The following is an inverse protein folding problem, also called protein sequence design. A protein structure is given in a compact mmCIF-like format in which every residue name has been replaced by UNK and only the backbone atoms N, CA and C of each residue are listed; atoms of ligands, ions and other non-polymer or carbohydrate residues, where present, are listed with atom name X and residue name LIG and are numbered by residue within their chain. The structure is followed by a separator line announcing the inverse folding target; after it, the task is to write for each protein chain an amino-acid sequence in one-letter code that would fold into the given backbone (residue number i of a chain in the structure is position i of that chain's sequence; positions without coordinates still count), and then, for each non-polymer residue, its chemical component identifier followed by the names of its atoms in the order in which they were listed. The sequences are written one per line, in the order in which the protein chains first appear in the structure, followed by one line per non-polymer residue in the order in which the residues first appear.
data_IF_680877783052
#
_entry.id   IF_680877783052
#
_cell.length_a   1.000
_cell.length_b   1.000
_cell.length_c   1.000
_cell.angle_alpha   90.00
_cell.angle_beta   90.00
_cell.angle_gamma   90.00
#
_symmetry.space_group_name_H-M   'P 1'
#
loop_
_entity.id
_entity.type
_entity.pdbx_description
1 polymer ?
#
# COMPACT_ATOMS: atom_id res chain seq x y z
N UNK A 1 -4.58 25.16 -16.76
CA UNK A 1 -5.14 24.59 -15.13
C UNK A 1 -6.44 25.67 -15.29
N UNK A 2 -7.36 24.36 -14.89
CA UNK A 2 -8.96 24.59 -14.64
C UNK A 2 -8.57 26.13 -13.31
N UNK A 3 -9.64 26.83 -13.10
CA UNK A 3 -9.43 28.28 -12.14
C UNK A 3 -9.67 27.55 -11.19
N UNK A 4 -10.16 26.65 -10.52
CA UNK A 4 -10.52 25.32 -9.76
C UNK A 4 -9.38 24.95 -9.11
N UNK A 5 -8.86 24.14 -9.76
CA UNK A 5 -6.99 23.79 -9.70
C UNK A 5 -6.40 24.62 -9.04
N UNK A 6 -6.37 26.06 -9.98
CA UNK A 6 -5.28 27.18 -9.47
C UNK A 6 -6.02 27.78 -8.30
N UNK A 7 -6.81 27.49 -7.76
CA UNK A 7 -7.55 28.47 -6.28
C UNK A 7 -7.19 26.94 -5.03
N UNK A 8 -7.57 25.93 -5.39
CA UNK A 8 -7.16 24.68 -4.85
C UNK A 8 -5.36 24.73 -4.48
N UNK A 9 -5.09 25.42 -4.76
CA UNK A 9 -3.79 25.17 -4.72
C UNK A 9 -2.96 26.43 -3.78
N UNK A 10 -3.85 27.69 -3.52
CA UNK A 10 -3.60 28.63 -2.76
C UNK A 10 -3.60 28.13 -1.05
N UNK A 11 -2.88 27.84 -0.95
CA UNK A 11 -2.53 27.88 0.77
C UNK A 11 -1.94 29.12 1.28
N UNK A 12 -3.06 29.33 2.71
CA UNK A 12 -2.91 30.26 3.51
C UNK A 12 -2.51 29.46 4.94
N UNK A 13 -1.77 29.95 5.46
CA UNK A 13 -1.35 29.82 6.73
C UNK A 13 -0.66 28.34 7.00
N UNK A 14 0.24 28.42 6.42
CA UNK A 14 1.00 26.62 6.67
C UNK A 14 1.94 26.04 7.51
N UNK A 15 1.21 25.21 8.42
CA UNK A 15 2.38 24.80 9.42
C UNK A 15 3.32 23.55 8.83
N UNK A 16 3.96 23.90 9.77
CA UNK A 16 5.33 22.53 9.85
C UNK A 16 4.43 20.99 10.02
N UNK A 17 5.06 20.13 9.38
CA UNK A 17 4.74 18.93 9.44
C UNK A 17 5.30 18.35 10.40
N UNK A 18 4.64 17.53 11.58
CA UNK A 18 5.16 16.97 13.11
C UNK A 18 5.16 15.72 12.81
N UNK A 19 6.65 15.08 13.40
CA UNK A 19 6.54 13.74 13.71
C UNK A 19 6.10 12.83 15.14
N UNK A 20 5.29 11.78 14.98
CA UNK A 20 5.23 11.14 16.26
C UNK A 20 5.07 9.66 15.89
N UNK A 21 5.36 9.02 17.37
CA UNK A 21 5.31 7.56 17.47
C UNK A 21 3.90 6.95 17.56
N UNK A 22 3.49 5.64 16.97
CA UNK A 22 2.63 4.92 17.60
C UNK A 22 3.15 3.99 17.99
N UNK A 23 2.89 3.12 19.14
CA UNK A 23 3.46 2.09 19.67
C UNK A 23 2.77 1.22 18.74
N UNK A 24 3.10 0.00 18.89
CA UNK A 24 2.93 -1.45 18.12
C UNK A 24 2.81 -2.57 19.08
N UNK A 25 1.50 -2.40 19.64
CA UNK A 25 1.18 -3.08 21.12
C UNK A 25 1.49 -4.46 21.03
N UNK A 26 0.99 -4.73 19.91
CA UNK A 26 0.97 -6.20 19.72
C UNK A 26 2.13 -6.86 18.83
N UNK A 27 3.50 -6.32 18.86
CA UNK A 27 4.60 -6.55 18.35
C UNK A 27 5.92 -6.64 19.99
N UNK A 28 6.80 -7.79 19.94
CA UNK A 28 7.55 -7.85 21.00
C UNK A 28 8.66 -6.39 21.02
N UNK A 29 8.72 -6.24 22.14
CA UNK A 29 9.68 -5.11 22.05
C UNK A 29 9.03 -3.78 22.08
N UNK A 30 7.57 -3.74 21.82
CA UNK A 30 6.55 -2.32 21.36
C UNK A 30 7.07 -1.61 20.21
N UNK A 31 7.70 -1.61 19.41
CA UNK A 31 8.29 -0.78 18.46
C UNK A 31 7.28 0.21 18.21
N UNK A 32 8.09 1.58 18.02
CA UNK A 32 6.93 2.62 17.32
C UNK A 32 6.72 2.66 15.68
N UNK A 33 6.04 2.86 15.41
CA UNK A 33 5.52 3.74 13.78
C UNK A 33 5.72 4.83 14.22
N UNK A 34 6.90 5.51 13.32
CA UNK A 34 6.61 7.08 12.85
C UNK A 34 5.92 7.44 12.01
N UNK A 35 4.88 8.67 12.40
CA UNK A 35 3.93 8.76 11.34
C UNK A 35 4.34 10.63 11.32
N UNK A 36 4.38 11.31 10.25
CA UNK A 36 4.31 12.47 9.76
C UNK A 36 3.26 13.25 9.39
N UNK A 37 2.83 13.85 10.25
CA UNK A 37 1.30 14.41 10.16
C UNK A 37 1.50 15.62 9.55
N UNK A 38 1.19 15.28 7.96
CA UNK A 38 1.22 16.85 7.16
C UNK A 38 0.14 17.45 7.45
N UNK A 39 -0.61 17.36 7.77
CA UNK A 39 -2.22 17.93 8.25
C UNK A 39 -1.75 19.52 8.55
N UNK A 40 -2.10 20.72 7.64
CA UNK A 40 -2.00 22.23 7.58
C UNK A 40 -0.93 22.54 6.74
N UNK A 41 0.32 21.31 6.57
CA UNK A 41 1.52 21.83 5.49
C UNK A 41 0.86 22.36 4.49
N UNK A 42 1.49 23.21 3.59
CA UNK A 42 1.41 23.18 1.77
C UNK A 42 1.29 21.96 1.11
N UNK A 43 2.46 21.55 1.37
CA UNK A 43 2.63 20.24 0.60
C UNK A 43 1.26 18.58 1.08
N UNK A 44 0.74 19.30 2.12
CA UNK A 44 -0.64 18.17 2.34
C UNK A 44 -1.92 19.01 1.46
N UNK A 45 -2.02 19.78 1.36
CA UNK A 45 -3.51 20.48 0.32
C UNK A 45 -2.93 20.01 -1.16
N UNK A 46 -1.44 20.01 -1.83
CA UNK A 46 -1.36 19.76 -2.92
C UNK A 46 -1.61 18.15 -3.03
N UNK A 47 -1.14 17.09 -2.43
CA UNK A 47 -0.79 15.90 -2.66
C UNK A 47 -2.05 15.60 -2.29
N UNK A 48 -3.05 15.85 -1.39
CA UNK A 48 -4.74 15.96 -1.39
C UNK A 48 -5.50 16.16 -2.80
N UNK A 49 -4.94 17.33 -3.58
CA UNK A 49 -5.47 17.48 -4.89
C UNK A 49 -5.07 16.62 -6.33
N UNK A 50 -4.07 16.08 -6.05
CA UNK A 50 -3.35 15.18 -6.93
C UNK A 50 -3.77 13.53 -6.52
N UNK A 51 -3.78 13.63 -4.91
CA UNK A 51 -4.61 12.08 -5.05
C UNK A 51 -5.87 11.93 -5.80
N UNK A 52 -6.48 13.00 -5.46
CA UNK A 52 -8.15 12.68 -6.21
C UNK A 52 -7.83 12.70 -8.22
N UNK A 53 -6.68 13.24 -8.45
CA UNK A 53 -6.74 13.43 -9.94
C UNK A 53 -6.21 12.01 -10.52
N UNK A 54 -5.02 11.87 -9.88
CA UNK A 54 -4.48 10.24 -9.71
C UNK A 54 -5.43 8.94 -9.84
N UNK A 55 -6.21 8.90 -8.70
CA UNK A 55 -6.82 8.21 -8.26
C UNK A 55 -7.71 7.24 -9.16
N UNK A 56 -8.25 8.68 -9.97
CA UNK A 56 -9.22 8.27 -11.11
C UNK A 56 -8.52 7.34 -12.20
N UNK A 57 -7.43 7.11 -11.98
CA UNK A 57 -6.55 6.71 -13.18
C UNK A 57 -6.07 4.85 -13.06
N UNK A 58 -6.25 4.89 -11.27
CA UNK A 58 -5.84 3.18 -10.54
C UNK A 58 -6.95 2.75 -10.96
N UNK A 59 -6.85 1.29 -11.73
CA UNK A 59 -7.44 0.23 -11.27
C UNK A 59 -6.57 -1.14 -11.35
N UNK A 60 -6.19 -1.82 -9.98
CA UNK A 60 -5.54 -2.49 -9.74
C UNK A 60 -6.71 -3.59 -9.04
N UNK A 61 -6.90 -4.78 -10.17
CA UNK A 61 -7.54 -5.72 -10.02
C UNK A 61 -7.30 -6.81 -8.81
N UNK A 62 -5.82 -7.00 -8.59
CA UNK A 62 -5.35 -7.21 -7.58
C UNK A 62 -5.01 -6.80 -5.75
N UNK A 63 -5.72 -5.97 -6.65
CA UNK A 63 -6.00 -5.01 -4.75
C UNK A 63 -7.65 -4.87 -4.38
N UNK A 64 -8.01 -5.68 -3.14
CA UNK A 64 -8.57 -5.56 -2.42
C UNK A 64 -9.48 -4.13 -1.66
N UNK A 65 -10.34 -3.93 -1.64
CA UNK A 65 -10.55 -2.33 -1.36
C UNK A 65 -10.84 -2.75 0.55
N UNK A 66 -11.15 -3.39 0.60
CA UNK A 66 -11.67 -4.02 2.51
C UNK A 66 -11.98 -5.36 2.87
N UNK A 67 -11.89 -5.44 4.00
CA UNK A 67 -12.22 -6.48 4.31
C UNK A 67 -13.30 -7.75 4.17
N UNK A 68 -14.57 -6.74 3.17
CA UNK A 68 -15.62 -7.28 3.11
C UNK A 68 -15.38 -7.71 1.55
N UNK A 69 -14.59 -7.20 0.59
CA UNK A 69 -13.97 -7.51 -0.68
C UNK A 69 -13.63 -8.42 -0.64
N UNK A 70 -12.83 -8.64 -0.18
CA UNK A 70 -11.81 -9.72 0.86
C UNK A 70 -12.55 -11.05 1.05
N UNK A 71 -13.33 -11.05 1.84
CA UNK A 71 -14.62 -12.16 2.35
C UNK A 71 -15.03 -12.60 0.93
N UNK A 72 -15.70 -11.70 0.17
CA UNK A 72 -16.21 -12.13 -0.75
C UNK A 72 -15.55 -12.72 -2.20
N UNK A 73 -14.15 -12.45 -2.17
CA UNK A 73 -13.04 -13.34 -3.00
C UNK A 73 -12.86 -14.55 -2.33
N UNK A 74 -12.62 -14.55 -1.46
CA UNK A 74 -12.29 -15.84 -0.72
C UNK A 74 -13.36 -16.75 -0.63
N UNK A 75 -14.88 -16.75 -0.53
CA UNK A 75 -15.68 -17.57 -0.22
C UNK A 75 -15.84 -17.87 -1.65
N UNK A 76 -15.87 -17.16 -2.46
CA UNK A 76 -16.08 -17.51 -4.02
C UNK A 76 -15.20 -18.19 -4.72
N UNK A 77 -13.65 -18.46 -4.24
CA UNK A 77 -12.75 -19.35 -4.28
C UNK A 77 -12.87 -20.98 -4.18
N UNK A 78 -12.65 -21.72 -5.10
CA UNK A 78 -13.15 -22.51 -5.53
C UNK A 78 -11.46 -23.41 -4.96
N UNK A 79 -11.61 -24.71 -4.48
CA UNK A 79 -10.18 -25.78 -4.21
C UNK A 79 -10.21 -26.12 -5.20
N UNK A 80 -9.63 -25.97 -5.79
CA UNK A 80 -8.99 -26.33 -6.93
C UNK A 80 -7.56 -28.13 -6.80
N UNK A 81 -7.23 -27.96 -5.27
CA UNK A 81 -6.19 -29.00 -5.03
C UNK A 81 -6.54 -29.44 -3.17
N UNK A 82 -6.38 -30.49 -2.87
CA UNK A 82 -6.13 -30.54 -1.72
C UNK A 82 -4.51 -30.35 -1.35
N UNK A 83 -4.13 -29.75 -1.85
CA UNK A 83 -2.23 -29.60 -1.51
C UNK A 83 -2.30 -27.64 -1.16
N UNK A 84 -3.05 -27.16 -1.09
CA UNK A 84 -3.50 -25.82 -1.46
C UNK A 84 -3.31 -25.44 -0.09
N UNK A 85 -2.20 -24.55 0.29
CA UNK A 85 -1.55 -24.04 1.58
C UNK A 85 -1.73 -22.15 1.56
N UNK A 86 -2.25 -21.77 2.67
CA UNK A 86 -2.60 -20.59 2.32
C UNK A 86 -1.65 -19.38 2.80
N UNK A 87 -1.22 -18.50 2.35
CA UNK A 87 0.08 -17.74 2.94
C UNK A 87 0.00 -16.38 3.01
N UNK A 88 0.45 -15.59 3.99
CA UNK A 88 0.37 -14.12 4.08
C UNK A 88 1.37 -13.73 3.11
N UNK A 89 1.75 -12.34 2.96
CA UNK A 89 3.07 -11.52 2.64
C UNK A 89 3.32 -10.28 3.07
N UNK A 90 4.10 -9.73 3.94
CA UNK A 90 3.76 -8.53 4.41
C UNK A 90 5.36 -7.66 3.60
N UNK A 91 5.33 -6.59 3.60
CA UNK A 91 6.35 -5.59 3.06
C UNK A 91 6.54 -4.99 4.19
N UNK A 92 8.04 -5.39 4.29
CA UNK A 92 8.95 -4.25 5.61
C UNK A 92 8.94 -3.32 5.21
N UNK A 93 8.49 -1.99 6.17
CA UNK A 93 8.48 -0.67 5.95
C UNK A 93 7.87 -0.03 4.80
N UNK A 94 6.96 -0.44 3.95
CA UNK A 94 6.68 0.07 2.28
C UNK A 94 7.00 1.04 2.69
N UNK A 95 5.92 2.09 3.11
CA UNK A 95 6.37 3.79 2.93
C UNK A 95 7.45 4.25 2.96
N UNK A 96 8.06 3.72 3.57
CA UNK A 96 9.86 4.38 4.02
C UNK A 96 10.38 3.74 3.31
N UNK A 97 10.29 2.74 2.45
CA UNK A 97 10.94 1.88 0.94
C UNK A 97 10.60 2.26 -0.05
N UNK A 98 9.67 3.20 -0.64
CA UNK A 98 8.99 3.32 -2.07
C UNK A 98 10.41 4.33 -2.82
N UNK A 99 10.81 3.99 -3.79
CA UNK A 99 11.48 4.80 -4.31
C UNK A 99 11.00 5.96 -5.04
N UNK A 100 11.11 6.77 -4.17
CA UNK A 100 10.34 8.43 -4.90
C UNK A 100 10.80 8.77 -6.35
N UNK A 101 11.58 8.75 -6.75
CA UNK A 101 11.74 9.11 -8.35
C UNK A 101 11.26 7.70 -9.12
N UNK A 102 11.49 6.58 -8.66
CA UNK A 102 10.52 5.83 -9.69
C UNK A 102 9.02 5.94 -9.97
N UNK A 103 8.74 5.88 -8.88
CA UNK A 103 7.53 6.30 -8.47
C UNK A 103 6.43 7.34 -9.20
N UNK A 104 7.27 8.61 -8.91
CA UNK A 104 6.91 9.55 -9.95
C UNK A 104 7.05 9.58 -11.04
N UNK A 105 7.91 8.97 -11.53
CA UNK A 105 8.02 8.44 -13.43
C UNK A 105 6.91 7.48 -13.89
N UNK A 106 6.54 6.87 -13.00
CA UNK A 106 5.21 5.42 -13.08
C UNK A 106 3.91 6.77 -13.08
N UNK A 107 3.92 7.54 -12.21
CA UNK A 107 2.81 8.47 -11.80
C UNK A 107 2.58 9.10 -13.18
N UNK A 108 3.75 9.85 -14.13
CA UNK A 108 3.85 10.44 -14.94
C UNK A 108 3.41 9.92 -16.15
N UNK A 109 3.96 8.46 -16.20
CA UNK A 109 3.95 7.84 -17.27
C UNK A 109 2.23 7.44 -17.74
N UNK A 110 1.88 6.69 -16.24
CA UNK A 110 0.28 6.60 -16.04
C UNK A 110 -0.53 7.61 -16.50
N UNK A 111 -0.56 8.61 -15.80
CA UNK A 111 -0.84 10.28 -16.85
C UNK A 111 -0.90 10.42 -18.15
N UNK A 112 0.34 10.09 -18.83
CA UNK A 112 0.60 10.23 -20.28
C UNK A 112 -0.61 9.23 -20.89
N UNK A 113 -0.39 8.09 -20.61
CA UNK A 113 -1.16 7.20 -21.13
C UNK A 113 -2.44 7.18 -21.51
N UNK A 114 -3.48 7.78 -20.38
CA UNK A 114 -4.42 7.39 -19.66
C UNK A 114 -5.10 8.07 -20.01
N UNK A 115 -4.90 9.82 -19.57
CA UNK A 115 -5.59 10.99 -19.91
C UNK A 115 -4.93 11.27 -21.39
N UNK A 116 -6.43 11.94 -21.97
CA UNK A 116 -6.41 12.25 -23.63
C UNK A 116 -5.80 14.08 -23.21
N UNK A 117 -4.85 14.21 -24.10
CA UNK A 117 -3.99 15.62 -24.25
C UNK A 117 -5.20 17.08 -24.52
N UNK A 118 -6.15 16.78 -24.92
CA UNK A 118 -7.26 17.75 -24.64
C UNK A 118 -7.80 17.67 -23.15
N UNK A 119 -7.95 16.46 -22.69
CA UNK A 119 -8.50 16.34 -20.88
C UNK A 119 -7.69 17.04 -20.17
N UNK A 120 -6.43 16.53 -20.32
CA UNK A 120 -5.58 16.85 -19.06
C UNK A 120 -5.76 18.26 -18.78
N UNK A 121 -6.38 18.21 -17.37
CA UNK A 121 -5.55 19.25 -16.58
C UNK A 121 -4.53 20.23 -15.81
N UNK A 122 -3.94 18.92 -16.52
CA UNK A 122 -2.31 19.69 -15.99
C UNK A 122 -1.16 18.77 -17.20
N UNK A 123 0.11 19.35 -17.22
CA UNK A 123 1.03 19.06 -18.44
C UNK A 123 1.88 18.04 -17.77
N UNK A 124 2.11 17.41 -18.09
CA UNK A 124 3.08 15.95 -17.32
C UNK A 124 4.27 16.33 -16.72
N UNK A 125 4.79 17.91 -17.23
CA UNK A 125 6.02 18.71 -16.64
C UNK A 125 5.09 19.09 -15.06
N UNK A 126 4.44 19.81 -15.06
CA UNK A 126 3.81 20.58 -13.99
C UNK A 126 3.20 19.46 -13.02
N UNK A 127 2.64 18.09 -13.82
CA UNK A 127 2.39 17.27 -12.39
C UNK A 127 3.27 16.55 -11.61
N UNK A 128 4.73 16.54 -12.44
CA UNK A 128 5.71 16.06 -11.70
C UNK A 128 6.15 16.86 -10.94
N UNK A 129 6.28 18.51 -11.31
CA UNK A 129 6.88 19.49 -9.88
C UNK A 129 5.91 19.13 -9.31
N UNK A 130 4.63 19.31 -9.48
CA UNK A 130 3.39 19.35 -8.23
C UNK A 130 3.71 17.75 -7.17
N UNK A 131 4.48 16.37 -8.25
CA UNK A 131 4.43 15.38 -7.07
C UNK A 131 5.92 15.56 -6.52
N UNK A 132 6.64 16.22 -6.74
CA UNK A 132 7.98 16.37 -6.42
C UNK A 132 7.91 17.50 -5.35
N UNK A 133 7.00 18.64 -5.16
CA UNK A 133 6.57 19.20 -3.87
C UNK A 133 6.22 18.95 -2.96
N UNK A 134 5.19 17.83 -3.59
CA UNK A 134 4.52 16.72 -1.98
C UNK A 134 4.94 15.87 -1.44
N UNK A 135 5.79 15.43 -2.29
CA UNK A 135 7.07 14.10 -1.53
C UNK A 135 8.51 14.02 -1.40
N UNK A 136 9.00 14.93 -1.98
CA UNK A 136 10.47 15.04 -1.97
C UNK A 136 10.57 16.37 -0.58
N UNK A 137 11.61 16.22 -0.14
CA UNK A 137 12.27 17.19 0.99
C UNK A 137 11.61 18.14 1.84
N UNK A 138 9.91 16.92 2.60
CA UNK A 138 9.16 17.54 3.51
C UNK A 138 9.95 17.85 4.72
N UNK A 139 10.03 18.78 5.14
CA UNK A 139 9.84 19.50 6.37
C UNK A 139 9.24 19.06 7.38
N UNK A 140 9.44 18.76 8.47
CA UNK A 140 8.74 18.46 10.06
C UNK A 140 10.18 18.81 11.18
N UNK A 141 8.71 18.92 12.03
CA UNK A 141 9.38 18.97 13.48
C UNK A 141 9.18 18.15 14.12
N UNK A 142 10.25 17.66 15.00
CA UNK A 142 10.36 16.74 15.97
C UNK A 142 11.10 17.05 17.08
N UNK A 143 10.66 16.82 18.72
CA UNK A 143 11.77 17.88 19.59
C UNK A 143 11.89 19.41 19.67
N UNK A 144 11.17 19.93 18.55
CA UNK A 144 11.17 21.10 18.90
C UNK A 144 12.72 21.63 17.42
N UNK A 145 13.49 20.25 16.92
CA UNK A 145 14.32 20.53 16.40
C UNK A 145 13.72 20.35 14.41
N UNK A 146 14.21 21.02 13.22
CA UNK A 146 13.84 20.94 12.24
C UNK A 146 14.70 19.88 11.56
N UNK A 147 13.57 18.98 10.74
CA UNK A 147 14.53 17.36 9.86
C UNK A 147 13.97 17.81 8.75
N UNK A 148 14.38 16.99 7.65
CA UNK A 148 13.84 16.93 6.55
C UNK A 148 13.54 15.55 6.40
N UNK A 149 12.58 14.94 5.63
CA UNK A 149 12.58 13.44 5.39
C UNK A 149 13.05 13.79 3.30
N UNK A 150 13.95 12.38 3.46
CA UNK A 150 14.76 13.03 2.29
C UNK A 150 14.24 11.84 1.15
N UNK A 151 13.97 10.82 1.72
CA UNK A 151 13.32 9.60 0.69
C UNK A 151 12.31 9.02 1.58
N UNK A 152 11.63 7.99 0.74
CA UNK A 152 10.44 7.71 1.12
C UNK A 152 8.99 8.14 0.80
N UNK A 153 8.21 7.73 0.83
CA UNK A 153 6.76 8.89 1.05
C UNK A 153 6.11 9.24 2.98
N UNK A 154 5.69 10.14 3.06
CA UNK A 154 5.92 10.50 4.26
C UNK A 154 4.16 9.52 4.87
N UNK A 155 4.60 8.73 6.16
CA UNK A 155 2.89 8.09 6.69
C UNK A 155 2.19 9.47 7.28
N UNK A 156 1.32 9.74 6.54
CA UNK A 156 0.07 10.79 6.94
C UNK A 156 0.33 11.87 5.59
N UNK A 157 1.15 11.51 4.55
CA UNK A 157 0.32 11.89 3.38
C UNK A 157 -0.59 11.53 2.69
N UNK A 158 -1.37 12.21 2.11
CA UNK A 158 -2.76 11.45 1.02
C UNK A 158 -1.81 10.68 0.11
N UNK A 159 -1.02 11.32 -0.47
CA UNK A 159 -0.86 10.61 -1.90
C UNK A 159 -0.31 9.00 -1.31
N UNK A 160 0.58 9.11 -0.33
CA UNK A 160 1.14 7.53 0.25
C UNK A 160 0.68 6.29 -0.17
N UNK A 161 -0.88 5.90 0.12
CA UNK A 161 -1.47 4.62 0.12
C UNK A 161 -1.57 4.87 -2.09
N UNK A 162 -1.88 5.95 -2.11
CA UNK A 162 -1.83 5.56 -4.08
C UNK A 162 -0.40 5.56 -4.92
N UNK A 163 0.38 6.62 -4.00
CA UNK A 163 1.79 5.78 -5.11
C UNK A 163 2.55 4.94 -4.79
N UNK A 164 2.00 3.73 -2.90
CA UNK A 164 2.18 2.61 -3.11
C UNK A 164 1.87 1.81 -3.55
N UNK A 165 0.26 2.15 -4.24
CA UNK A 165 -0.41 0.74 -4.91
C UNK A 165 -0.07 0.60 -6.34
N UNK A 166 0.52 2.50 -6.80
CA UNK A 166 0.87 2.42 -8.35
C UNK A 166 2.06 1.69 -8.63
N UNK A 167 3.03 2.11 -7.03
CA UNK A 167 4.53 0.85 -7.81
C UNK A 167 4.55 -0.49 -7.47
N UNK A 168 3.83 -0.65 -6.61
CA UNK A 168 3.35 -2.71 -6.34
C UNK A 168 2.87 -2.84 -6.89
N UNK A 169 1.81 -2.42 -8.18
CA UNK A 169 1.08 -2.29 -9.23
C UNK A 169 2.35 -2.85 -10.27
N UNK A 170 3.03 -2.06 -10.56
CA UNK A 170 4.12 -1.94 -11.90
C UNK A 170 4.89 -3.10 -11.17
N UNK A 171 5.66 -3.58 -9.56
CA UNK A 171 6.14 -4.74 -9.32
C UNK A 171 5.54 -6.23 -9.69
N UNK A 172 4.02 -6.07 -9.55
CA UNK A 172 2.90 -7.02 -9.74
C UNK A 172 2.84 -7.78 -11.11
N UNK A 173 2.75 -6.34 -11.95
CA UNK A 173 3.00 -6.97 -13.64
C UNK A 173 4.50 -7.87 -13.73
N UNK A 174 5.64 -7.72 -13.22
CA UNK A 174 6.69 -8.49 -13.27
C UNK A 174 6.04 -10.44 -12.96
N UNK A 175 5.24 -10.57 -12.16
CA UNK A 175 5.02 -11.52 -11.92
C UNK A 175 5.13 -12.66 -12.82
N UNK A 176 4.71 -12.81 -13.78
CA UNK A 176 4.72 -13.21 -15.67
C UNK A 176 5.72 -13.33 -15.86
N UNK A 177 6.89 -12.81 -15.50
CA UNK A 177 8.76 -13.40 -15.41
C UNK A 177 8.88 -14.26 -14.80
N UNK A 178 8.07 -14.52 -13.82
CA UNK A 178 8.25 -15.77 -12.65
C UNK A 178 8.53 -17.43 -13.63
N UNK A 179 9.32 -17.76 -13.34
CA UNK A 179 9.80 -19.30 -13.34
C UNK A 179 9.58 -20.71 -13.23
N UNK A 180 8.14 -20.35 -12.23
CA UNK A 180 7.62 -21.40 -11.38
C UNK A 180 6.22 -21.55 -11.15
N UNK A 181 5.53 -21.92 -10.58
CA UNK A 181 4.06 -21.99 -10.26
C UNK A 181 3.44 -20.85 -9.81
N UNK A 182 3.03 -19.66 -10.23
CA UNK A 182 2.35 -18.78 -9.48
C UNK A 182 1.24 -19.17 -9.04
N UNK A 183 0.95 -17.87 -7.62
CA UNK A 183 0.04 -18.35 -6.47
C UNK A 183 -1.51 -18.71 -7.13
N UNK A 184 -2.46 -19.62 -6.96
CA UNK A 184 -3.25 -19.82 -7.16
C UNK A 184 -4.43 -18.20 -7.38
N UNK A 185 -4.62 -18.16 -5.74
CA UNK A 185 -4.93 -16.87 -5.40
C UNK A 185 -4.04 -15.99 -5.12
N UNK A 186 -4.48 -14.52 -5.10
CA UNK A 186 -3.65 -13.66 -5.11
C UNK A 186 -4.26 -12.43 -4.57
N UNK A 187 -4.54 -11.87 -3.54
CA UNK A 187 -4.75 -10.49 -3.15
C UNK A 187 -3.62 -9.62 -2.69
N UNK A 188 -4.26 -8.34 -2.71
CA UNK A 188 -3.38 -7.40 -1.37
C UNK A 188 -4.31 -6.11 -1.24
N UNK A 189 -4.06 -6.00 0.21
CA UNK A 189 -4.36 -4.44 0.90
C UNK A 189 -3.30 -3.61 1.22
N UNK A 190 -2.71 -2.79 0.81
CA UNK A 190 -1.86 -1.68 1.02
C UNK A 190 -0.44 -2.49 0.94
N UNK A 191 -0.13 -2.96 1.91
CA UNK A 191 1.40 -3.92 2.77
C UNK A 191 1.04 -4.89 2.52
N UNK A 192 -0.22 -5.36 2.91
CA UNK A 192 -0.44 -7.05 3.52
C UNK A 192 -0.92 -7.96 2.53
N UNK A 193 -0.57 -8.65 2.16
CA UNK A 193 -0.84 -9.85 0.68
C UNK A 193 -1.54 -10.94 1.49
N UNK A 194 -2.58 -11.67 0.53
CA UNK A 194 -3.26 -12.82 1.09
C UNK A 194 -2.70 -13.88 -0.35
N UNK A 195 -2.38 -14.97 -0.34
CA UNK A 195 -2.08 -16.06 -1.74
C UNK A 195 -2.43 -17.15 -0.72
N UNK A 196 -2.95 -18.07 -2.17
CA UNK A 196 -2.90 -19.25 -2.30
C UNK A 196 -2.12 -20.49 -3.14
N UNK A 197 -1.38 -21.15 -2.40
CA UNK A 197 -0.34 -21.69 -3.29
C UNK A 197 -0.23 -23.12 -3.60
N UNK A 198 -0.14 -23.79 -4.66
CA UNK A 198 -0.16 -25.55 -4.56
C UNK A 198 0.92 -25.87 -3.99
N UNK A 199 1.08 -26.33 -2.95
CA UNK A 199 2.30 -26.68 -1.81
C UNK A 199 3.45 -25.72 -1.67
N UNK A 200 3.66 -26.27 -0.43
CA UNK A 200 5.23 -25.47 0.15
C UNK A 200 6.41 -25.34 -0.51
N UNK A 201 6.60 -25.43 -1.02
CA UNK A 201 7.95 -25.70 -2.21
C UNK A 201 7.18 -24.33 -2.95
N UNK A 202 6.43 -24.03 -3.32
CA UNK A 202 6.07 -22.83 -4.27
C UNK A 202 6.13 -21.41 -3.72
N UNK A 203 5.87 -21.74 -2.39
CA UNK A 203 6.18 -20.72 -1.29
C UNK A 203 7.54 -19.66 -1.16
N UNK A 204 8.43 -20.52 -1.35
CA UNK A 204 9.61 -20.36 -0.74
C UNK A 204 10.31 -19.66 -2.29
N UNK A 205 9.81 -20.60 -3.18
CA UNK A 205 10.68 -19.67 -4.72
C UNK A 205 9.66 -18.71 -5.37
N UNK A 206 8.62 -18.25 -4.88
CA UNK A 206 8.31 -17.08 -5.07
C UNK A 206 8.28 -16.21 -4.25
N UNK A 207 8.40 -16.55 -3.29
CA UNK A 207 9.12 -15.28 -2.21
C UNK A 207 10.43 -14.92 -2.85
N UNK A 208 11.57 -16.01 -3.02
CA UNK A 208 13.01 -15.77 -3.69
C UNK A 208 12.69 -14.15 -4.68
N UNK A 209 11.96 -14.94 -5.66
CA UNK A 209 11.66 -14.40 -6.61
C UNK A 209 11.23 -12.34 -6.45
N UNK A 210 10.19 -12.59 -5.80
CA UNK A 210 9.52 -11.07 -5.26
C UNK A 210 10.34 -10.62 -4.45
N UNK A 211 11.26 -10.80 -3.81
CA UNK A 211 12.45 -10.40 -2.79
C UNK A 211 13.83 -9.97 -4.04
N UNK A 212 13.92 -10.36 -5.03
CA UNK A 212 14.73 -9.96 -5.87
C UNK A 212 14.21 -8.91 -7.14
N UNK A 213 12.72 -8.31 -7.15
CA UNK A 213 12.10 -7.90 -8.20
C UNK A 213 12.71 -6.10 -7.90
N UNK A 214 12.81 -5.96 -6.78
CA UNK A 214 13.54 -4.39 -6.29
C UNK A 214 14.39 -4.83 -4.80
N UNK A 215 15.72 -3.98 -5.18
CA UNK A 215 16.64 -3.87 -3.89
C UNK A 215 15.71 -3.38 -2.64
N UNK A 216 14.52 -2.02 -2.36
CA UNK A 216 14.57 -1.63 -1.46
C UNK A 216 13.32 -2.33 -0.74
N UNK A 217 12.68 -3.08 -1.26
CA UNK A 217 11.02 -4.29 -1.18
C UNK A 217 11.51 -5.28 -0.38
N UNK A 218 11.12 -5.48 0.61
CA UNK A 218 11.12 -6.90 1.02
C UNK A 218 10.35 -7.32 1.76
N UNK A 219 9.86 -8.69 1.41
CA UNK A 219 8.70 -9.34 1.69
C UNK A 219 8.68 -10.35 2.57
N UNK A 220 8.16 -10.32 4.18
CA UNK A 220 8.14 -11.76 4.63
C UNK A 220 6.83 -12.15 4.58
N UNK A 221 6.84 -13.37 5.36
CA UNK A 221 5.38 -14.44 4.96
C UNK A 221 5.19 -15.20 6.64
N UNK A 222 3.56 -15.24 6.69
CA UNK A 222 3.36 -16.28 7.35
C UNK A 222 2.14 -17.33 6.96
N UNK A 223 2.98 -18.89 7.30
CA UNK A 223 1.97 -19.62 6.97
C UNK A 223 0.94 -19.76 7.71
N UNK A 224 -0.15 -20.29 6.92
CA UNK A 224 -1.32 -21.08 7.86
C UNK A 224 -0.65 -22.01 8.72
N UNK A 225 -1.33 -22.27 9.97
CA UNK A 225 -0.94 -23.28 10.99
C UNK A 225 -2.53 -23.89 11.19
N UNK A 226 -2.44 -25.19 11.04
CA UNK A 226 -3.76 -25.88 11.53
C UNK A 226 -4.99 -25.74 10.39
N UNK A 227 -4.93 -25.16 9.15
CA UNK A 227 -5.86 -24.92 8.11
C UNK A 227 -6.01 -23.67 8.62
N UNK A 228 -5.56 -22.57 8.77
CA UNK A 228 -6.11 -21.29 9.74
C UNK A 228 -4.94 -20.52 9.48
N UNK A 229 -5.48 -19.57 8.61
CA UNK A 229 -4.38 -17.88 8.91
C UNK A 229 -5.35 -17.16 8.36
N UNK A 230 -4.87 -15.87 9.37
CA UNK A 230 -5.32 -14.89 9.92
C UNK A 230 -5.55 -13.28 8.36
N UNK A 231 -5.66 -12.89 7.96
CA UNK A 231 -6.12 -11.53 7.15
C UNK A 231 -6.63 -10.14 7.06
N UNK A 232 -6.29 -9.00 7.79
CA UNK A 232 -7.00 -7.80 8.32
C UNK A 232 -7.67 -8.37 9.50
N UNK A 233 -8.78 -8.23 9.47
CA UNK A 233 -9.79 -8.30 10.40
C UNK A 233 -10.37 -9.74 10.53
N UNK A 234 -10.01 -11.06 9.58
CA UNK A 234 -10.35 -12.19 9.48
C UNK A 234 -10.09 -13.10 8.98
N UNK A 235 -10.22 -14.15 9.88
CA UNK A 235 -9.68 -15.55 10.19
C UNK A 235 -10.15 -16.24 9.55
N UNK A 236 -9.32 -16.81 8.24
CA UNK A 236 -9.58 -17.90 7.40
C UNK A 236 -9.20 -19.20 7.99
N UNK A 237 -9.98 -20.24 7.49
CA UNK A 237 -10.31 -21.69 7.79
C UNK A 237 -10.39 -22.38 6.63
N UNK A 238 -9.69 -23.10 6.18
CA UNK A 238 -10.32 -24.45 5.44
C UNK A 238 -10.65 -25.61 5.79
N UNK A 239 -11.91 -25.59 5.50
CA UNK A 239 -12.79 -27.01 6.39
C UNK A 239 -12.78 -27.69 4.77
N UNK A 240 -12.51 -28.90 4.56
CA UNK A 240 -12.43 -30.08 3.53
C UNK A 240 -12.23 -28.83 2.07
N UNK A 241 -12.94 -29.37 1.55
CA UNK A 241 -13.29 -28.35 0.12
C UNK A 241 -13.99 -26.97 0.37
N UNK A 242 -13.48 -26.31 0.98
CA UNK A 242 -14.39 -24.95 1.23
C UNK A 242 -13.30 -24.28 2.20
N UNK A 243 -13.46 -22.88 2.20
CA UNK A 243 -12.99 -21.68 2.94
C UNK A 243 -14.37 -21.09 3.82
N UNK A 244 -14.18 -20.79 4.87
CA UNK A 244 -14.72 -20.28 5.89
C UNK A 244 -13.84 -19.03 6.42
N UNK A 245 -15.03 -18.31 7.12
CA UNK A 245 -14.45 -16.66 7.59
C UNK A 245 -15.18 -16.61 8.97
N UNK A 246 -14.41 -16.12 9.45
CA UNK A 246 -14.11 -15.75 11.13
C UNK A 246 -13.95 -14.51 11.44
N UNK A 247 -14.66 -13.62 12.25
CA UNK A 247 -14.10 -12.17 12.57
C UNK A 247 -12.95 -12.53 13.56
N UNK A 248 -11.51 -11.75 13.03
CA UNK A 248 -9.89 -12.16 13.59
C UNK A 248 -10.21 -10.80 15.05
N UNK A 249 -10.11 -11.16 16.05
CA UNK A 249 -10.22 -10.39 17.55
C UNK A 249 -8.64 -10.53 17.49
N UNK A 250 -7.73 -9.68 17.28
CA UNK A 250 -6.65 -9.48 17.75
C UNK A 250 -6.54 -9.65 19.73
N UNK A 251 -5.69 -9.99 20.28
CA UNK A 251 -6.14 -10.43 21.94
C UNK A 251 -5.86 -9.16 22.56
N UNK A 252 -5.27 -7.82 21.96
CA UNK A 252 -5.66 -6.99 22.60
C UNK A 252 -6.61 -5.96 22.64
N UNK A 253 -7.51 -6.72 21.55
CA UNK A 253 -9.01 -5.51 21.12
C UNK A 253 -9.79 -5.77 22.26
N UNK A 254 -9.76 -4.86 22.87
CA UNK A 254 -10.65 -4.42 23.97
C UNK A 254 -12.55 -4.43 23.49
N UNK A 255 -12.33 -3.99 22.85
CA UNK A 255 -14.06 -4.26 21.77
C UNK A 255 -14.29 -2.61 22.13
N UNK A 256 -13.89 -1.86 22.71
CA UNK A 256 -14.17 -0.30 23.12
C UNK A 256 -13.77 0.34 21.72
N UNK A 257 -15.12 0.69 20.79
CA UNK A 257 -15.00 1.79 19.86
C UNK A 257 -15.55 2.85 20.40
N UNK A 258 -14.63 3.75 20.28
CA UNK A 258 -14.83 5.10 20.48
C UNK A 258 -15.71 5.86 19.69
N UNK A 259 -17.11 5.93 19.58
CA UNK A 259 -18.21 6.24 18.88
C UNK A 259 -17.44 8.04 18.37
#
# INVERSE_FOLDING_TARGET
INNELKNGFIVQGSQPSKLYGLPKIHKEGIPMRPVLSMIGSAQYQVAKILERLLKLLVNNPLECKDSFEFVNRILNWNIESDREVMVSFDIVNLFTNIPLNETINLCVKLWDNLVEDKTKSLSSKALRELLEFSTKNVPFIFNEEWFMQTDGIAMGSPLAPLMASIFLHNLEQKFNNFNGELPLFYTRYVDDTFLIFKGEDNVSHFLEFVNGLHPNIKFTFEMENTNKLSFLDVLIERIKDKYQTLINRKPHDTGFYSC
#
